data_IF_806868870762
#
_entry.id   IF_806868870762
#
_cell.length_a   1.000
_cell.length_b   1.000
_cell.length_c   1.000
_cell.angle_alpha   90.00
_cell.angle_beta   90.00
_cell.angle_gamma   90.00
#
_symmetry.space_group_name_H-M   'P 1'
#
loop_
_entity.id
_entity.type
_entity.pdbx_description
1 polymer ?
#
# COMPACT_ATOMS: atom_id res chain seq x y z
N UNK A 1 -1.20 -28.43 -7.39
CA UNK A 1 -0.09 -27.15 -8.26
C UNK A 1 -1.34 -26.14 -8.83
N UNK A 2 -1.84 -25.97 -9.21
CA UNK A 2 -2.81 -24.84 -9.97
C UNK A 2 -3.46 -24.37 -8.81
N UNK A 3 -4.41 -24.73 -7.84
CA UNK A 3 -4.89 -24.62 -6.83
C UNK A 3 -4.40 -24.44 -5.59
N UNK A 4 -2.57 -24.52 -5.96
CA UNK A 4 -1.94 -23.77 -4.52
C UNK A 4 -1.18 -22.56 -5.15
N UNK A 5 -0.85 -22.31 -6.30
CA UNK A 5 -1.04 -21.38 -6.67
C UNK A 5 -1.72 -20.14 -6.69
N UNK A 6 -2.92 -20.25 -6.39
CA UNK A 6 -3.97 -19.25 -6.32
C UNK A 6 -4.24 -18.97 -4.51
N UNK A 7 -3.54 -20.25 -3.78
CA UNK A 7 -3.43 -19.89 -2.36
C UNK A 7 -2.64 -18.78 -1.85
N UNK A 8 -1.14 -19.14 -2.59
CA UNK A 8 -0.10 -18.58 -2.59
C UNK A 8 -0.23 -16.60 -2.98
N UNK A 9 -1.19 -16.35 -4.17
CA UNK A 9 -1.24 -15.33 -4.74
C UNK A 9 -2.19 -14.48 -3.51
N UNK A 10 -3.46 -15.41 -3.05
CA UNK A 10 -4.07 -14.79 -1.74
C UNK A 10 -3.46 -14.44 -0.73
N UNK A 11 -2.83 -15.32 -0.91
CA UNK A 11 -1.57 -14.86 0.40
C UNK A 11 -0.46 -13.49 0.15
N UNK A 12 0.25 -13.71 -0.62
CA UNK A 12 0.43 -12.43 -1.21
C UNK A 12 -0.60 -11.16 -1.18
N UNK A 13 -1.00 -11.01 -1.75
CA UNK A 13 -2.66 -10.04 -1.71
C UNK A 13 -2.65 -9.83 -0.42
N UNK A 14 -3.00 -10.54 0.66
CA UNK A 14 -3.17 -10.02 2.30
C UNK A 14 -2.13 -9.66 2.79
N UNK A 15 -0.80 -9.98 2.39
CA UNK A 15 0.56 -9.21 2.52
C UNK A 15 0.75 -7.92 2.24
N UNK A 16 0.37 -7.62 1.01
CA UNK A 16 0.55 -6.39 0.49
C UNK A 16 -0.70 -5.79 1.49
N UNK A 17 -2.11 -5.68 1.50
CA UNK A 17 -3.08 -5.21 1.99
C UNK A 17 -2.73 -4.86 3.96
N UNK A 18 -2.39 -5.37 4.41
CA UNK A 18 -1.67 -5.32 5.60
C UNK A 18 -0.42 -4.27 5.49
N UNK A 19 0.88 -4.60 4.68
CA UNK A 19 1.43 -3.18 4.66
C UNK A 19 1.26 -2.33 4.25
N UNK A 20 0.20 -2.04 3.37
CA UNK A 20 -0.71 -0.66 2.73
C UNK A 20 -1.27 -0.21 4.19
N UNK A 21 -2.10 -1.04 5.14
CA UNK A 21 -2.19 -0.65 5.89
C UNK A 21 -1.63 0.25 6.87
N UNK A 22 -0.14 -0.76 7.12
CA UNK A 22 0.86 0.19 8.34
C UNK A 22 1.16 1.07 7.56
N UNK A 23 1.76 1.04 6.28
CA UNK A 23 2.10 2.42 5.42
C UNK A 23 1.15 4.19 5.65
N UNK A 24 -0.44 3.62 5.56
CA UNK A 24 -1.23 4.67 6.10
C UNK A 24 -1.12 4.77 7.43
N UNK A 25 -0.85 3.95 8.39
CA UNK A 25 -0.59 4.22 9.54
C UNK A 25 0.36 5.51 9.71
N UNK A 26 1.42 5.05 9.41
CA UNK A 26 2.50 6.34 9.14
C UNK A 26 2.42 7.46 8.62
N UNK A 27 1.66 7.81 7.49
CA UNK A 27 1.50 8.66 7.15
C UNK A 27 0.19 9.60 7.93
N UNK A 28 -0.15 8.98 8.77
CA UNK A 28 -1.63 9.41 9.33
C UNK A 28 -0.09 10.53 10.53
N UNK A 29 0.78 9.60 10.90
CA UNK A 29 1.31 10.08 11.88
C UNK A 29 2.05 11.22 11.84
N UNK A 30 2.93 11.19 9.95
CA UNK A 30 3.52 12.44 9.98
C UNK A 30 2.74 13.25 9.79
N UNK A 31 1.20 13.46 8.91
CA UNK A 31 0.18 14.76 9.48
C UNK A 31 -0.07 14.93 10.53
N UNK A 32 -0.21 14.01 11.47
CA UNK A 32 -0.39 14.79 12.68
C UNK A 32 0.99 15.06 13.64
N UNK A 33 1.87 15.22 13.56
CA UNK A 33 2.92 15.78 13.39
C UNK A 33 3.42 17.18 12.92
N UNK A 34 3.43 17.18 11.44
CA UNK A 34 3.05 18.35 10.82
C UNK A 34 2.09 19.29 11.47
N UNK A 35 1.06 19.02 11.37
CA UNK A 35 -0.23 19.81 12.41
C UNK A 35 0.28 20.22 13.42
N UNK A 36 1.03 19.72 14.07
CA UNK A 36 1.88 20.40 15.56
C UNK A 36 2.93 20.70 15.33
N UNK A 37 4.02 20.71 14.31
CA UNK A 37 5.10 21.50 13.79
C UNK A 37 4.00 22.78 13.64
N UNK A 38 2.99 23.13 12.50
CA UNK A 38 2.83 23.99 12.56
C UNK A 38 1.81 25.04 13.37
N UNK A 39 0.86 23.94 14.73
CA UNK A 39 0.65 24.71 15.96
C UNK A 39 1.73 25.60 16.53
N UNK A 40 2.87 24.46 16.51
CA UNK A 40 3.83 25.44 17.46
C UNK A 40 4.44 26.74 16.80
N UNK A 41 4.73 26.92 15.26
CA UNK A 41 4.98 27.70 14.58
C UNK A 41 4.12 29.13 14.71
N UNK A 42 2.53 28.99 14.30
CA UNK A 42 1.89 29.66 15.09
C UNK A 42 1.76 30.19 16.34
N UNK A 43 1.99 29.33 17.11
CA UNK A 43 2.38 29.50 18.96
C UNK A 43 3.49 30.99 18.81
N UNK A 44 4.80 30.58 18.10
CA UNK A 44 6.28 31.52 18.56
C UNK A 44 5.47 32.57 17.79
N UNK A 45 4.70 32.56 16.49
CA UNK A 45 4.17 33.88 15.91
C UNK A 45 3.26 34.69 16.91
N UNK A 46 2.13 34.19 17.34
CA UNK A 46 1.04 34.91 18.44
C UNK A 46 2.03 35.39 19.61
N UNK A 47 3.08 34.89 20.38
CA UNK A 47 3.52 35.57 20.93
C UNK A 47 4.65 36.36 20.83
N UNK A 48 5.56 36.22 20.07
CA UNK A 48 5.96 37.35 19.32
C UNK A 48 5.21 39.01 19.15
N UNK A 49 4.09 38.44 18.65
CA UNK A 49 2.89 39.63 18.78
C UNK A 49 2.56 40.19 19.91
N UNK A 50 2.54 39.25 21.31
CA UNK A 50 2.26 39.73 22.18
C UNK A 50 3.17 40.17 22.81
N UNK A 51 4.23 39.93 22.68
CA UNK A 51 5.45 40.14 23.26
C UNK A 51 5.70 41.82 23.10
N UNK A 52 5.44 41.86 21.77
CA UNK A 52 5.40 43.52 21.49
C UNK A 52 4.71 44.49 21.50
N UNK A 53 3.48 44.14 21.93
CA UNK A 53 2.76 44.89 22.55
C UNK A 53 2.71 45.03 23.94
N UNK A 54 3.37 44.55 24.80
CA UNK A 54 3.30 44.27 26.46
C UNK A 54 4.46 44.75 27.39
N UNK A 55 4.05 45.40 28.22
CA UNK A 55 5.83 45.82 29.20
C UNK A 55 6.72 44.92 29.52
N UNK A 56 7.59 45.56 30.06
CA UNK A 56 9.24 44.91 29.41
C UNK A 56 9.28 43.46 30.14
N UNK A 57 8.52 43.23 31.23
CA UNK A 57 8.88 42.08 32.20
C UNK A 57 8.45 40.83 31.10
N UNK A 58 7.04 41.18 30.81
CA UNK A 58 6.75 39.81 29.49
C UNK A 58 7.61 39.66 28.52
N UNK A 59 8.33 40.78 28.02
CA UNK A 59 9.21 40.46 26.74
C UNK A 59 10.63 39.99 27.09
N UNK A 60 10.86 40.01 28.63
CA UNK A 60 11.83 39.32 29.14
C UNK A 60 11.70 37.97 29.08
N UNK A 61 10.65 36.90 28.90
CA UNK A 61 10.76 35.89 28.84
C UNK A 61 10.10 35.23 27.51
N UNK A 62 9.62 36.21 26.68
CA UNK A 62 9.81 35.73 25.31
C UNK A 62 10.84 34.69 24.71
N UNK A 63 12.30 35.08 24.83
CA UNK A 63 13.12 34.15 24.43
C UNK A 63 13.23 32.78 24.87
N UNK A 64 13.50 32.50 26.41
CA UNK A 64 13.30 31.52 26.81
C UNK A 64 11.69 30.40 26.15
N UNK A 65 10.80 30.96 25.96
CA UNK A 65 9.47 30.47 25.26
C UNK A 65 10.06 29.93 24.11
N UNK A 66 10.27 31.02 23.56
CA UNK A 66 10.61 30.42 21.83
C UNK A 66 12.15 29.89 21.67
N UNK A 67 12.79 29.12 22.14
CA UNK A 67 13.65 28.22 22.18
C UNK A 67 13.29 27.03 22.87
N UNK A 68 12.20 27.29 24.22
CA UNK A 68 11.86 26.02 23.94
C UNK A 68 10.66 25.18 23.23
N UNK A 69 10.35 25.99 22.65
CA UNK A 69 9.25 25.88 21.31
C UNK A 69 10.19 24.97 20.25
N UNK A 70 11.36 26.14 19.91
CA UNK A 70 12.30 25.68 18.70
C UNK A 70 12.30 24.25 18.94
N UNK A 71 12.63 24.26 20.18
CA UNK A 71 13.53 22.48 20.82
C UNK A 71 12.20 21.56 20.09
N UNK A 72 11.03 21.62 20.61
CA UNK A 72 9.88 20.59 20.21
C UNK A 72 9.46 20.89 18.83
N UNK A 73 9.87 21.83 18.13
CA UNK A 73 9.44 21.80 16.73
C UNK A 73 10.68 20.51 15.58
N UNK A 74 11.88 20.93 16.56
CA UNK A 74 12.60 20.02 16.47
C UNK A 74 13.07 18.27 16.49
N UNK A 75 12.33 17.72 17.65
CA UNK A 75 11.78 16.70 18.68
C UNK A 75 10.48 16.27 17.48
N UNK A 76 9.68 17.02 16.75
CA UNK A 76 9.02 16.62 15.82
C UNK A 76 9.44 16.38 14.46
N UNK A 77 10.39 17.35 14.00
CA UNK A 77 11.12 17.07 12.54
C UNK A 77 11.48 15.55 12.79
N UNK A 78 12.59 15.49 13.82
CA UNK A 78 13.36 13.58 13.90
C UNK A 78 12.21 12.95 13.60
N UNK A 79 11.53 12.89 14.69
CA UNK A 79 10.19 12.08 14.29
C UNK A 79 10.01 11.82 13.08
N UNK A 80 9.39 12.49 12.61
CA UNK A 80 8.84 13.23 10.98
C UNK A 80 10.32 12.26 9.85
N UNK A 81 11.51 12.62 9.90
CA UNK A 81 12.22 11.65 9.40
C UNK A 81 12.41 10.63 9.57
N UNK A 82 12.15 10.32 10.52
CA UNK A 82 12.41 8.44 11.05
C UNK A 82 10.85 7.67 10.52
N UNK A 83 9.98 8.26 10.50
CA UNK A 83 8.91 7.67 9.85
C UNK A 83 9.34 7.69 8.27
N UNK A 84 9.60 8.99 8.00
CA UNK A 84 9.78 8.62 6.61
C UNK A 84 10.73 7.80 6.01
N UNK A 85 11.87 7.82 6.50
CA UNK A 85 12.53 5.85 6.55
C UNK A 85 12.18 4.81 6.62
N UNK A 86 11.32 5.24 7.43
CA UNK A 86 9.74 3.76 7.55
C UNK A 86 9.10 3.49 6.83
N UNK A 87 8.49 4.55 5.55
CA UNK A 87 7.94 4.25 4.66
C UNK A 87 8.41 4.28 3.33
N UNK A 88 9.56 4.55 3.27
CA UNK A 88 10.53 4.14 2.19
C UNK A 88 10.99 2.43 2.03
N UNK A 89 10.97 1.88 3.53
CA UNK A 89 10.93 0.71 3.88
C UNK A 89 9.89 -0.01 3.21
N UNK A 90 8.77 0.50 3.99
CA UNK A 90 7.89 -0.31 3.85
C UNK A 90 6.79 -0.56 2.06
N UNK A 91 7.27 0.68 1.35
CA UNK A 91 7.35 0.88 -0.12
C UNK A 91 7.50 -0.09 -0.65
N UNK A 92 9.24 -0.28 -0.42
CA UNK A 92 10.31 -1.28 -1.12
C UNK A 92 9.58 -2.78 -0.72
N UNK A 93 8.98 -2.91 0.50
CA UNK A 93 8.99 -4.21 0.84
C UNK A 93 7.22 -4.59 0.09
N UNK A 94 6.73 -3.77 0.17
CA UNK A 94 4.96 -3.51 -1.08
C UNK A 94 5.73 -3.74 -2.38
N UNK A 95 6.75 -3.68 -2.94
CA UNK A 95 7.11 -3.34 -4.28
C UNK A 95 7.40 -4.72 -4.33
N UNK A 96 8.40 -5.65 -3.60
CA UNK A 96 8.75 -6.45 -3.52
C UNK A 96 8.09 -7.73 -3.77
N UNK A 97 7.10 -7.56 -2.73
CA UNK A 97 5.67 -8.55 -2.86
C UNK A 97 4.57 -8.28 -4.11
N UNK A 98 4.33 -7.29 -4.61
CA UNK A 98 4.11 -7.41 -6.11
C UNK A 98 4.36 -7.80 -7.16
N UNK A 99 5.95 -7.99 -7.48
CA UNK A 99 6.91 -8.35 -7.84
C UNK A 99 6.92 -9.95 -7.91
N UNK A 100 6.27 -10.58 -6.55
CA UNK A 100 6.28 -12.03 -6.32
C UNK A 100 4.97 -12.17 -6.43
N UNK A 101 3.92 -11.77 -6.58
CA UNK A 101 2.50 -11.96 -6.56
C UNK A 101 2.30 -11.97 -8.42
N UNK A 102 3.10 -10.75 -8.35
CA UNK A 102 3.05 -11.51 -10.26
C UNK A 102 3.42 -12.47 -11.35
N UNK A 103 4.69 -12.74 -10.55
CA UNK A 103 5.39 -14.50 -11.25
C UNK A 103 4.44 -15.76 -10.83
N UNK A 104 3.59 -15.08 -9.90
CA UNK A 104 2.35 -16.37 -9.31
C UNK A 104 1.27 -16.55 -10.22
N UNK A 105 0.66 -15.46 -10.50
CA UNK A 105 -0.27 -14.99 -11.17
C UNK A 105 -0.40 -15.40 -12.80
N UNK A 106 1.01 -15.03 -12.99
CA UNK A 106 1.29 -15.18 -14.44
C UNK A 106 1.34 -16.81 -15.09
N UNK A 107 2.18 -17.42 -13.47
CA UNK A 107 2.31 -19.16 -13.69
C UNK A 107 0.27 -19.52 -13.69
N UNK A 108 -0.23 -18.98 -12.90
CA UNK A 108 -1.56 -19.21 -12.52
C UNK A 108 -1.82 -19.58 -14.13
N UNK A 109 -1.89 -18.10 -14.76
CA UNK A 109 -2.68 -17.89 -15.78
C UNK A 109 -2.53 -19.00 -17.05
N UNK A 110 -1.14 -18.75 -16.98
CA UNK A 110 -0.77 -20.42 -18.10
C UNK A 110 -1.12 -21.98 -17.88
N UNK A 111 -1.04 -22.00 -17.00
CA UNK A 111 -2.13 -23.26 -16.35
C UNK A 111 -3.67 -22.83 -17.08
N UNK A 112 -3.89 -22.33 -16.42
CA UNK A 112 -5.86 -22.01 -16.50
C UNK A 112 -5.58 -21.99 -18.24
N UNK A 113 -4.90 -20.99 -18.88
CA UNK A 113 -5.10 -21.19 -20.52
C UNK A 113 -4.97 -22.67 -21.27
N UNK A 114 -3.83 -23.06 -20.37
CA UNK A 114 -3.67 -24.86 -21.18
C UNK A 114 -4.74 -25.75 -20.43
N UNK A 115 -5.39 -25.85 -19.69
CA UNK A 115 -6.71 -26.39 -19.03
C UNK A 115 -7.95 -26.11 -19.99
N UNK A 116 -7.31 -24.61 -19.96
CA UNK A 116 -8.95 -24.69 -20.91
C UNK A 116 -9.25 -25.45 -22.34
N UNK A 117 -7.78 -24.86 -23.38
CA UNK A 117 -7.45 -25.56 -24.45
C UNK A 117 -7.26 -26.92 -24.37
N UNK A 118 -6.93 -27.68 -23.37
CA UNK A 118 -7.14 -29.27 -23.57
C UNK A 118 -8.41 -29.38 -22.99
N UNK A 119 -9.63 -28.85 -22.60
CA UNK A 119 -11.16 -29.24 -22.31
C UNK A 119 -11.63 -28.93 -23.80
N UNK A 120 -11.16 -27.73 -24.29
CA UNK A 120 -12.23 -27.28 -25.71
C UNK A 120 -11.74 -28.22 -26.71
N UNK A 121 -10.70 -29.50 -26.66
CA UNK A 121 -10.12 -30.57 -27.48
C UNK A 121 -10.74 -30.91 -27.25
N UNK A 122 -11.06 -31.59 -25.76
CA UNK A 122 -11.74 -32.93 -25.52
C UNK A 122 -13.56 -32.83 -25.98
N UNK A 123 -13.70 -31.59 -26.02
CA UNK A 123 -15.52 -31.33 -26.16
C UNK A 123 -15.27 -31.69 -27.61
N UNK A 124 -14.55 -30.80 -28.46
CA UNK A 124 -14.29 -31.10 -30.20
C UNK A 124 -14.60 -32.09 -30.64
N UNK A 125 -13.56 -33.19 -29.74
CA UNK A 125 -13.14 -34.70 -30.34
C UNK A 125 -14.16 -35.54 -29.46
N UNK A 126 -15.38 -35.07 -28.63
CA UNK A 126 -16.48 -36.01 -28.45
C UNK A 126 -17.62 -35.48 -29.21
N UNK A 127 -17.72 -33.86 -29.72
CA UNK A 127 -18.62 -33.47 -30.50
C UNK A 127 -18.07 -33.83 -32.30
N UNK A 128 -17.65 -34.19 -32.52
CA UNK A 128 -17.00 -35.09 -33.97
C UNK A 128 -17.37 -36.19 -33.94
N UNK A 129 -17.10 -36.82 -32.64
CA UNK A 129 -17.54 -38.57 -32.89
C UNK A 129 -19.35 -38.51 -32.72
N UNK A 130 -19.57 -37.87 -32.05
CA UNK A 130 -21.30 -37.92 -31.69
C UNK A 130 -21.69 -37.33 -33.27
N UNK A 131 -21.28 -36.62 -34.57
CA UNK A 131 -21.52 -36.06 -35.10
C UNK A 131 -21.43 -37.35 -36.87
N UNK A 132 -20.31 -37.64 -36.04
CA UNK A 132 -19.83 -39.25 -37.05
C UNK A 132 -20.93 -40.09 -37.03
N UNK A 133 -21.69 -40.78 -35.64
CA UNK A 133 -22.33 -41.65 -35.48
C UNK A 133 -23.52 -41.42 -35.72
N UNK A 134 -23.99 -39.81 -35.64
CA UNK A 134 -25.47 -39.21 -36.24
C UNK A 134 -25.59 -39.72 -37.51
N UNK A 135 -24.35 -39.34 -38.39
CA UNK A 135 -24.59 -39.06 -39.64
C UNK A 135 -24.09 -40.81 -40.29
N UNK A 136 -23.64 -41.71 -39.72
CA UNK A 136 -24.10 -42.94 -39.49
C UNK A 136 -25.25 -43.83 -39.49
N UNK A 137 -26.03 -43.58 -38.73
CA UNK A 137 -27.35 -44.01 -38.40
C UNK A 137 -28.00 -43.68 -39.13
N UNK A 138 -28.54 -42.21 -39.93
CA UNK A 138 -28.69 -41.42 -41.18
C UNK A 138 -28.77 -42.12 -42.50
N UNK A 139 -27.20 -42.75 -43.01
CA UNK A 139 -27.27 -43.26 -44.10
C UNK A 139 -27.62 -45.02 -44.17
N UNK A 140 -27.47 -45.70 -42.76
CA UNK A 140 -27.81 -46.97 -42.84
C UNK A 140 -29.37 -47.15 -42.47
N UNK A 141 -30.31 -46.24 -42.48
CA UNK A 141 -31.63 -45.95 -43.09
C UNK A 141 -32.44 -45.67 -44.37
#
# INVERSE_FOLDING_TARGET
>A
MAKDLKKIIYFHQNLIDEKRKALGGFLNQISNYEKQRDYFEANIKAEKHNASNTNNIVAMFYGGYVASTYQKIREVEIKIDELEGSIENIQQEIRLLFKEKKVFEITQNKHDERARKDKIKLEQVFLDELGQETYRRLKNH
#
